data_IF_973343068475
#
_entry.id   IF_973343068475
#
_cell.length_a   1.000
_cell.length_b   1.000
_cell.length_c   1.000
_cell.angle_alpha   90.00
_cell.angle_beta   90.00
_cell.angle_gamma   90.00
#
_symmetry.space_group_name_H-M   'P 1'
#
loop_
_entity.id
_entity.type
_entity.pdbx_description
1 polymer ?
#
# COMPACT_ATOMS: atom_id res chain seq x y z
N UNK A 1 -1.26 31.93 -2.75
CA UNK A 1 -0.95 30.40 -3.17
C UNK A 1 -2.58 30.18 -3.74
N UNK A 2 -2.38 29.68 -4.91
CA UNK A 2 -3.68 29.36 -5.83
C UNK A 2 -4.69 28.10 -5.40
N UNK A 3 -6.13 28.26 -5.64
CA UNK A 3 -6.89 26.95 -5.19
C UNK A 3 -6.12 25.63 -5.39
N UNK A 4 -5.55 25.48 -6.71
CA UNK A 4 -4.77 24.80 -7.77
C UNK A 4 -3.53 24.09 -6.76
N UNK A 5 -2.86 25.06 -6.26
CA UNK A 5 -1.71 24.45 -5.22
C UNK A 5 -2.32 24.17 -4.00
N UNK A 6 -3.01 24.74 -3.29
CA UNK A 6 -3.60 24.40 -2.06
C UNK A 6 -4.47 23.08 -1.93
N UNK A 7 -4.59 22.08 -3.40
CA UNK A 7 -5.12 21.25 -3.24
C UNK A 7 -4.23 20.07 -3.19
N UNK A 8 -3.24 20.61 -3.97
CA UNK A 8 -2.06 19.48 -4.47
C UNK A 8 -1.45 19.41 -3.43
N UNK A 9 -1.08 20.38 -2.25
CA UNK A 9 -0.56 20.35 -1.07
C UNK A 9 -1.09 19.59 -0.11
N UNK A 10 -2.35 19.72 0.21
CA UNK A 10 -3.12 18.87 0.92
C UNK A 10 -2.98 17.47 0.68
N UNK A 11 -3.30 17.19 -0.53
CA UNK A 11 -3.30 15.61 -1.29
C UNK A 11 -1.90 15.23 -0.63
N UNK A 12 -1.10 15.75 -1.14
CA UNK A 12 0.37 15.37 -0.65
C UNK A 12 0.34 15.14 0.65
N UNK A 13 -0.06 16.07 1.85
CA UNK A 13 0.04 15.68 3.61
C UNK A 13 -0.39 14.12 3.36
N UNK A 14 -2.27 14.51 2.84
CA UNK A 14 -2.77 13.04 3.32
C UNK A 14 -2.12 11.90 2.67
N UNK A 15 -1.43 12.04 1.29
CA UNK A 15 -0.58 10.68 1.07
C UNK A 15 0.28 10.19 2.09
N UNK A 16 1.54 11.40 2.24
CA UNK A 16 2.38 11.11 3.31
C UNK A 16 1.60 10.83 4.79
N UNK A 17 0.72 11.14 4.77
CA UNK A 17 0.56 10.37 6.63
C UNK A 17 -0.34 8.61 6.38
N UNK A 18 -0.61 8.36 5.23
CA UNK A 18 -1.24 6.88 4.80
C UNK A 18 0.48 6.46 4.99
N UNK A 19 1.59 7.14 4.42
CA UNK A 19 2.94 6.16 4.01
C UNK A 19 3.20 5.88 5.59
N UNK A 20 2.97 7.20 6.29
CA UNK A 20 3.32 7.20 7.71
C UNK A 20 2.79 6.04 8.50
N UNK A 21 1.55 5.50 8.41
CA UNK A 21 0.68 4.57 9.12
C UNK A 21 0.74 3.22 8.21
N UNK A 22 1.28 3.24 7.46
CA UNK A 22 1.98 1.81 6.31
C UNK A 22 3.16 1.41 7.19
N UNK A 23 4.15 2.75 7.36
CA UNK A 23 5.47 2.65 8.17
C UNK A 23 5.36 1.92 9.58
N UNK A 24 5.07 2.85 10.24
CA UNK A 24 4.67 2.12 11.52
C UNK A 24 4.03 0.94 11.72
N UNK A 25 2.78 0.66 11.19
CA UNK A 25 2.50 -0.48 11.45
C UNK A 25 3.39 -1.73 10.88
N UNK A 26 3.61 -1.78 9.46
CA UNK A 26 5.16 -2.56 8.95
C UNK A 26 6.44 -2.88 10.49
N UNK A 27 6.45 -1.99 10.80
CA UNK A 27 7.82 -2.09 12.22
C UNK A 27 7.34 -2.47 13.25
N UNK A 28 5.58 -2.00 13.71
CA UNK A 28 5.07 -2.37 14.56
C UNK A 28 4.62 -4.67 14.22
N UNK A 29 5.62 -4.81 13.25
CA UNK A 29 5.48 -6.32 12.75
C UNK A 29 4.43 -6.74 11.39
N UNK A 30 3.57 -5.54 11.40
CA UNK A 30 2.45 -6.30 10.32
C UNK A 30 3.45 -6.46 9.32
N UNK A 31 3.14 -7.66 8.26
CA UNK A 31 3.10 -7.90 7.09
C UNK A 31 2.23 -7.25 6.18
N UNK A 32 3.21 -6.32 4.76
CA UNK A 32 2.36 -5.72 4.13
C UNK A 32 1.96 -6.85 2.85
N UNK A 33 1.31 -7.10 2.42
CA UNK A 33 1.14 -8.12 1.04
C UNK A 33 0.70 -7.52 -0.44
N UNK A 34 1.30 -7.48 -1.31
CA UNK A 34 1.60 -6.92 -2.52
C UNK A 34 1.09 -7.78 -3.43
N UNK A 35 0.85 -7.45 -5.08
CA UNK A 35 0.64 -8.25 -6.18
C UNK A 35 2.15 -9.19 -6.50
N UNK A 36 3.25 -8.21 -6.78
CA UNK A 36 4.46 -8.58 -7.18
C UNK A 36 5.47 -8.14 -6.74
N UNK A 37 6.26 -8.24 -7.16
CA UNK A 37 8.17 -8.02 -6.60
C UNK A 37 8.41 -6.08 -7.04
N UNK A 38 7.55 -5.79 -8.42
CA UNK A 38 7.93 -4.21 -8.38
C UNK A 38 7.42 -3.41 -7.25
N UNK A 39 5.62 -3.68 -7.30
CA UNK A 39 5.33 -3.16 -5.46
C UNK A 39 5.97 -3.20 -4.38
N UNK A 40 6.78 -4.43 -4.45
CA UNK A 40 7.47 -4.46 -3.12
C UNK A 40 8.86 -3.44 -3.21
N UNK A 41 9.73 -3.35 -4.70
CA UNK A 41 10.39 -2.13 -4.95
C UNK A 41 9.98 -0.83 -5.03
N UNK A 42 9.11 -0.41 -5.12
CA UNK A 42 8.41 0.59 -5.16
C UNK A 42 8.09 1.28 -3.38
N UNK A 43 7.52 0.41 -2.60
CA UNK A 43 7.45 0.46 -1.71
C UNK A 43 8.73 0.27 -0.62
N UNK A 44 10.33 -0.24 -1.02
CA UNK A 44 11.06 -0.05 -0.17
C UNK A 44 11.56 1.39 -0.87
N UNK A 45 11.41 1.97 -2.08
CA UNK A 45 11.84 3.29 -2.29
C UNK A 45 11.31 3.85 -1.76
N UNK A 46 9.75 3.80 -1.03
CA UNK A 46 9.09 5.16 0.04
C UNK A 46 9.51 4.75 1.47
N UNK A 47 10.48 3.89 2.05
CA UNK A 47 10.98 3.99 3.16
C UNK A 47 11.01 2.68 3.94
N UNK A 48 9.74 1.96 3.08
CA UNK A 48 9.19 0.52 4.29
C UNK A 48 9.88 -0.22 4.15
N UNK A 49 10.26 -0.57 5.25
CA UNK A 49 11.61 -1.57 6.00
C UNK A 49 11.08 -3.00 6.09
N UNK A 50 10.00 -3.43 6.99
CA UNK A 50 9.22 -4.23 7.54
C UNK A 50 8.74 -4.98 6.47
N UNK A 51 8.57 -5.91 6.64
CA UNK A 51 7.82 -7.60 5.75
C UNK A 51 6.95 -6.89 4.82
N UNK A 52 7.42 -7.51 3.57
CA UNK A 52 6.76 -7.32 2.56
C UNK A 52 6.59 -8.17 1.52
N UNK A 53 5.34 -9.30 1.36
CA UNK A 53 5.27 -10.41 0.89
C UNK A 53 4.08 -10.04 -0.36
N UNK A 54 4.43 -11.34 -1.44
CA UNK A 54 3.98 -11.47 -2.53
C UNK A 54 3.62 -13.32 -2.85
N UNK A 55 2.46 -13.54 -3.43
CA UNK A 55 2.35 -14.94 -3.69
C UNK A 55 3.18 -15.33 -4.39
N UNK A 56 3.81 -14.33 -5.38
CA UNK A 56 5.12 -14.91 -6.01
C UNK A 56 5.21 -16.57 -6.59
N UNK A 57 4.14 -17.01 -7.73
CA UNK A 57 4.26 -18.89 -8.59
C UNK A 57 3.30 -19.75 -7.63
N UNK A 58 3.13 -19.12 -5.81
CA UNK A 58 2.59 -19.91 -5.17
C UNK A 58 0.74 -19.94 -5.18
N UNK A 59 0.07 -21.16 -4.76
CA UNK A 59 -0.82 -20.98 -4.69
C UNK A 59 -2.02 -19.87 -3.96
N UNK A 60 -2.80 -19.27 -4.17
CA UNK A 60 -3.33 -18.47 -3.07
C UNK A 60 -3.68 -18.83 -1.37
N UNK A 61 -4.00 -20.24 -1.24
CA UNK A 61 -4.04 -20.74 -0.43
C UNK A 61 -2.98 -21.23 0.00
N UNK A 62 -1.90 -21.68 -0.58
CA UNK A 62 -0.54 -22.36 0.39
C UNK A 62 -0.12 -20.92 1.08
N UNK A 63 -0.56 -19.79 0.18
CA UNK A 63 0.35 -17.80 0.59
C UNK A 63 -0.63 -17.67 1.53
N UNK A 64 -1.92 -17.27 1.85
CA UNK A 64 -2.63 -17.46 2.66
C UNK A 64 -2.32 -18.31 4.00
N UNK A 65 -2.46 -19.37 4.35
CA UNK A 65 -1.42 -20.48 5.27
C UNK A 65 0.28 -19.87 5.56
N UNK A 66 1.00 -19.77 4.89
CA UNK A 66 2.10 -19.18 5.42
C UNK A 66 1.80 -17.89 5.67
N UNK A 67 0.85 -16.95 5.47
CA UNK A 67 0.41 -15.80 6.20
C UNK A 67 0.06 -16.04 7.42
N UNK A 68 -0.99 -16.79 7.32
CA UNK A 68 -1.81 -17.18 9.00
C UNK A 68 -0.65 -17.91 9.81
N UNK A 69 0.70 -18.39 9.83
CA UNK A 69 1.43 -19.25 10.55
C UNK A 69 2.38 -18.12 10.86
N UNK A 70 2.43 -17.09 10.04
CA UNK A 70 4.19 -16.60 10.08
C UNK A 70 3.93 -15.26 11.20
N UNK A 71 2.44 -14.08 10.87
CA UNK A 71 1.68 -13.29 11.09
C UNK A 71 0.87 -13.13 11.61
N UNK A 72 0.87 -12.50 12.92
CA UNK A 72 -0.11 -11.75 13.73
C UNK A 72 -1.59 -11.05 13.10
N UNK A 73 -0.71 -10.10 12.16
CA UNK A 73 -1.19 -8.62 11.33
C UNK A 73 -0.61 -8.47 10.06
N UNK A 74 -1.63 -8.20 9.21
CA UNK A 74 -1.71 -8.09 7.41
C UNK A 74 -1.79 -7.37 6.84
N UNK A 75 -1.45 -6.50 6.51
CA UNK A 75 -1.97 -4.94 5.34
C UNK A 75 -2.21 -5.46 4.09
N UNK A 76 -3.08 -5.76 3.55
CA UNK A 76 -3.57 -6.33 1.98
C UNK A 76 -3.26 -4.54 1.52
N UNK A 77 -2.22 -4.77 0.43
CA UNK A 77 -1.89 -3.75 -0.34
C UNK A 77 -1.71 -4.04 -2.04
N UNK A 78 -3.00 -4.44 -2.34
CA UNK A 78 -3.00 -4.90 -3.85
C UNK A 78 -3.61 -3.64 -4.58
N UNK A 79 -3.44 -3.96 -6.21
CA UNK A 79 -3.31 -2.78 -6.90
C UNK A 79 -5.05 -2.85 -6.93
N UNK A 80 -5.45 -1.65 -7.22
CA UNK A 80 -6.76 -0.74 -7.46
C UNK A 80 -7.80 -1.23 -8.47
N UNK A 81 -7.67 -2.36 -9.09
CA UNK A 81 -8.44 -3.00 -9.88
C UNK A 81 -9.20 -3.97 -9.45
N UNK A 82 -9.58 -4.80 -10.48
CA UNK A 82 -10.61 -6.01 -10.41
C UNK A 82 -9.64 -6.81 -9.65
N UNK A 83 -8.36 -7.68 -10.23
CA UNK A 83 -7.76 -8.62 -9.67
C UNK A 83 -7.69 -8.58 -8.14
N UNK A 84 -7.24 -7.11 -8.02
CA UNK A 84 -6.86 -6.46 -6.35
C UNK A 84 -7.50 -6.29 -5.58
N UNK A 85 -8.90 -6.49 -5.99
CA UNK A 85 -9.89 -6.87 -5.33
C UNK A 85 -10.25 -8.02 -5.05
N UNK A 86 -10.33 -8.46 -6.16
CA UNK A 86 -10.36 -9.88 -5.60
C UNK A 86 -9.56 -10.86 -4.58
N UNK A 87 -7.90 -10.57 -4.73
CA UNK A 87 -6.87 -11.20 -3.86
C UNK A 87 -7.33 -11.01 -2.59
N UNK A 88 -7.56 -9.25 -2.53
CA UNK A 88 -7.65 -8.78 -1.05
C UNK A 88 -8.65 -9.69 -0.26
N UNK A 89 -10.07 -9.48 -1.32
CA UNK A 89 -11.03 -10.25 -0.42
C UNK A 89 -11.28 -12.00 0.10
N UNK A 90 -10.11 -12.63 -0.73
CA UNK A 90 -9.84 -13.93 -0.85
C UNK A 90 -8.55 -13.86 0.87
N UNK A 91 -7.81 -12.95 0.61
CA UNK A 91 -6.35 -12.92 1.23
C UNK A 91 -7.34 -12.82 2.80
N UNK A 92 -7.72 -11.62 2.92
CA UNK A 92 -8.67 -11.36 3.69
C UNK A 92 -9.78 -12.25 4.64
N UNK A 93 -10.45 -13.06 3.91
CA UNK A 93 -11.59 -13.81 4.43
C UNK A 93 -10.79 -15.00 4.53
N UNK A 94 -9.55 -15.66 4.45
CA UNK A 94 -8.75 -16.52 4.86
C UNK A 94 -8.34 -16.21 6.31
N UNK A 95 -7.61 -15.23 6.10
CA UNK A 95 -6.95 -14.80 7.41
C UNK A 95 -7.60 -14.34 8.70
N UNK A 96 -8.90 -13.79 8.04
CA UNK A 96 -10.30 -13.63 9.41
C UNK A 96 -10.58 -14.86 9.95
N UNK A 97 -10.47 -16.53 9.36
CA UNK A 97 -11.01 -17.25 9.85
C UNK A 97 -9.44 -18.00 10.72
N UNK A 98 -8.28 -17.67 10.70
CA UNK A 98 -7.36 -17.56 11.85
C UNK A 98 -6.74 -16.47 12.50
N UNK A 99 -7.47 -15.95 13.12
CA UNK A 99 -7.25 -14.81 14.00
C UNK A 99 -6.21 -13.96 13.85
N UNK A 100 -5.65 -13.62 12.40
CA UNK A 100 -4.95 -12.71 11.76
C UNK A 100 -5.66 -11.37 11.54
N UNK A 101 -4.79 -10.38 12.00
CA UNK A 101 -5.68 -9.33 11.82
C UNK A 101 -5.16 -8.35 10.86
N UNK A 102 -6.96 -8.18 9.83
CA UNK A 102 -6.22 -7.77 8.53
C UNK A 102 -6.74 -6.06 8.35
N UNK A 103 -5.74 -5.23 7.90
CA UNK A 103 -5.73 -4.01 7.71
C UNK A 103 -6.09 -3.67 5.84
N UNK A 104 -6.98 -3.28 5.75
CA UNK A 104 -7.19 -2.93 3.91
C UNK A 104 -7.65 -1.73 3.93
N UNK A 105 -7.93 -0.55 5.20
CA UNK A 105 -8.23 0.54 4.96
C UNK A 105 -6.99 1.34 4.42
N UNK A 106 -5.84 1.01 4.99
CA UNK A 106 -4.43 1.63 4.24
C UNK A 106 -4.52 2.01 2.57
N UNK A 107 -5.35 0.72 1.67
CA UNK A 107 -5.08 0.59 0.64
C UNK A 107 -6.34 1.13 0.54
N UNK A 108 -7.47 1.30 0.72
CA UNK A 108 -8.89 2.31 0.96
C UNK A 108 -8.41 4.23 0.19
N UNK A 109 -7.71 4.35 1.58
CA UNK A 109 -7.16 5.46 1.90
C UNK A 109 -6.26 5.93 0.52
N UNK A 110 -4.66 5.60 0.15
CA UNK A 110 -4.23 5.63 -0.87
C UNK A 110 -4.84 5.43 -2.05
N UNK A 111 -6.09 4.45 -2.79
CA UNK A 111 -6.45 4.19 -3.51
C UNK A 111 -7.51 5.98 -3.90
N UNK A 112 -7.99 6.29 -2.75
CA UNK A 112 -9.00 7.65 -2.95
C UNK A 112 -8.16 8.53 -3.30
N UNK A 113 -6.65 8.68 -3.22
CA UNK A 113 -5.60 10.00 -3.07
C UNK A 113 -5.20 9.60 -4.27
N UNK A 114 -4.95 8.19 -4.80
CA UNK A 114 -3.89 8.15 -5.95
C UNK A 114 -4.82 7.60 -7.31
N UNK A 115 -5.98 7.31 -7.08
CA UNK A 115 -6.34 6.48 -8.25
C UNK A 115 -6.06 7.19 -9.75
N UNK A 116 -6.85 8.50 -9.50
CA UNK A 116 -6.67 9.45 -10.94
C UNK A 116 -5.23 9.38 -11.78
N UNK A 117 -4.02 9.44 -11.12
CA UNK A 117 -3.27 9.82 -11.50
C UNK A 117 -2.21 8.39 -11.34
N UNK A 118 -2.56 7.39 -10.56
CA UNK A 118 -1.92 5.94 -10.75
C UNK A 118 -2.95 4.64 -10.55
N UNK A 119 -2.49 3.82 -11.40
CA UNK A 119 -3.79 2.72 -11.94
C UNK A 119 -3.20 1.38 -10.43
N UNK A 120 -2.19 1.14 -9.69
CA UNK A 120 -1.33 -0.15 -9.34
C UNK A 120 -0.27 0.71 -7.79
N UNK A 121 0.14 -0.20 -7.28
CA UNK A 121 0.56 0.39 -6.21
C UNK A 121 2.42 0.37 -6.84
N UNK A 122 2.86 -0.36 -8.19
CA UNK A 122 3.97 -0.28 -8.80
C UNK A 122 4.22 1.36 -8.71
N UNK A 123 3.03 2.02 -9.08
CA UNK A 123 3.18 3.50 -9.61
C UNK A 123 3.40 4.77 -8.37
N UNK A 124 3.19 3.96 -7.23
CA UNK A 124 3.29 5.18 -6.00
C UNK A 124 4.47 5.69 -6.15
N UNK A 125 5.90 5.12 -5.78
CA UNK A 125 6.71 5.34 -6.19
C UNK A 125 7.32 6.75 -6.79
N UNK A 126 6.90 6.95 -7.99
CA UNK A 126 7.18 7.69 -8.99
C UNK A 126 6.20 8.86 -8.80
N UNK A 127 4.92 8.53 -8.43
CA UNK A 127 4.30 9.27 -8.46
C UNK A 127 4.29 10.45 -7.05
N UNK A 128 4.28 10.19 -6.21
CA UNK A 128 5.09 10.96 -4.67
C UNK A 128 6.02 11.71 -5.39
N UNK A 129 7.45 11.01 -5.89
CA UNK A 129 8.19 12.18 -5.97
C UNK A 129 7.99 13.14 -7.11
N UNK A 130 6.99 12.97 -7.66
CA UNK A 130 6.49 14.12 -8.64
C UNK A 130 5.87 15.03 -8.08
N UNK A 131 4.98 14.77 -7.27
CA UNK A 131 4.28 15.19 -6.46
C UNK A 131 5.22 16.29 -5.39
N UNK A 132 6.60 16.16 -5.44
CA UNK A 132 7.44 16.50 -3.96
C UNK A 132 8.31 17.67 -4.78
N UNK A 133 8.56 17.21 -6.02
CA UNK A 133 9.54 17.85 -7.13
C UNK A 133 8.65 19.08 -7.53
N UNK A 134 6.94 19.20 -7.92
CA UNK A 134 6.15 19.77 -8.45
C UNK A 134 5.65 20.82 -7.27
N UNK A 135 5.69 20.82 -5.61
CA UNK A 135 5.76 21.41 -4.84
C UNK A 135 6.97 21.92 -4.56
N UNK A 136 7.86 21.45 -4.18
CA UNK A 136 9.36 22.12 -4.23
C UNK A 136 9.55 23.33 -5.32
N UNK A 137 9.07 23.33 -6.43
CA UNK A 137 9.54 24.10 -7.88
C UNK A 137 8.07 25.19 -7.73
N UNK A 138 7.57 25.23 -6.73
CA UNK A 138 6.19 26.04 -6.85
C UNK A 138 6.23 27.00 -4.92
N UNK A 139 7.37 26.86 -4.33
CA UNK A 139 7.78 27.43 -3.13
C UNK A 139 8.79 28.23 -3.10
N UNK A 140 10.17 27.64 -3.97
CA UNK A 140 11.12 28.65 -4.70
C UNK A 140 10.67 29.51 -5.43
#
# INVERSE_FOLDING_TARGET
>A
MTARNKDMFHRYEMIEHVLQDLIQQSDDGAAIVVEGQRDVASLRNLGICGAIVSPSGKSLLHFAEMLACTYNSVIVLTDWDRRGDELSSRITRYLQSHDVTTDTRLRTRLRNLVQKDIKDVQGLDGHILRLQQNIIKRIG
#
